data_IF_489726215132
#
_entry.id   IF_489726215132
#
_cell.length_a   1.000
_cell.length_b   1.000
_cell.length_c   1.000
_cell.angle_alpha   90.00
_cell.angle_beta   90.00
_cell.angle_gamma   90.00
#
_symmetry.space_group_name_H-M   'P 1'
#
loop_
_entity.id
_entity.type
_entity.pdbx_description
1 polymer ?
#
# COMPACT_ATOMS: atom_id res chain seq x y z
N UNK A 1 15.02 -18.58 6.57
CA UNK A 1 14.81 -19.53 7.75
C UNK A 1 14.17 -19.89 8.06
N UNK A 2 13.07 -18.96 8.50
CA UNK A 2 11.66 -19.47 9.13
C UNK A 2 10.84 -20.23 8.04
N UNK A 3 10.85 -19.79 6.39
CA UNK A 3 10.14 -20.30 5.65
C UNK A 3 11.23 -22.08 4.87
N UNK A 4 12.34 -22.76 6.05
CA UNK A 4 13.23 -23.40 5.39
C UNK A 4 14.01 -23.30 3.80
N UNK A 5 13.56 -22.00 2.93
CA UNK A 5 13.79 -22.31 1.88
C UNK A 5 15.60 -21.44 1.38
N UNK A 6 16.03 -21.24 3.20
CA UNK A 6 17.55 -20.45 3.63
C UNK A 6 18.85 -21.52 3.27
N UNK A 7 19.34 -21.62 1.95
CA UNK A 7 20.68 -22.05 1.76
C UNK A 7 21.49 -23.17 2.50
N UNK A 8 21.82 -22.13 3.52
CA UNK A 8 22.95 -22.06 4.28
C UNK A 8 22.61 -22.50 5.81
N UNK A 9 21.57 -21.91 6.42
CA UNK A 9 21.42 -21.87 7.66
C UNK A 9 19.39 -22.54 7.71
N UNK A 10 19.43 -23.44 9.04
CA UNK A 10 18.74 -24.05 8.97
C UNK A 10 17.85 -24.02 10.61
N UNK A 11 16.70 -23.90 10.73
CA UNK A 11 16.52 -23.70 12.44
C UNK A 11 16.41 -25.40 13.20
N UNK A 12 17.55 -25.47 14.74
CA UNK A 12 17.35 -26.43 14.85
C UNK A 12 16.03 -26.67 15.93
N UNK A 13 16.01 -27.37 16.78
CA UNK A 13 14.88 -27.36 17.61
C UNK A 13 15.91 -26.97 18.88
N UNK A 14 15.43 -26.12 19.89
CA UNK A 14 16.48 -25.55 20.59
C UNK A 14 17.30 -24.04 20.42
N UNK A 15 17.22 -23.84 18.80
CA UNK A 15 17.82 -22.53 18.67
C UNK A 15 16.96 -21.08 19.04
N UNK A 16 17.72 -20.39 19.76
CA UNK A 16 16.78 -18.92 20.58
C UNK A 16 16.85 -17.98 19.46
N UNK A 17 15.89 -17.39 18.97
CA UNK A 17 15.82 -16.33 18.09
C UNK A 17 15.24 -15.19 18.85
N UNK A 18 16.15 -14.07 18.47
CA UNK A 18 15.11 -12.75 19.20
C UNK A 18 14.82 -11.65 17.92
N UNK A 19 13.58 -11.17 17.90
CA UNK A 19 13.33 -10.28 17.20
C UNK A 19 13.15 -9.02 18.14
N UNK A 20 14.65 -8.01 17.85
CA UNK A 20 14.70 -6.67 18.52
C UNK A 20 14.29 -6.07 17.93
N UNK A 21 12.76 -5.68 17.41
CA UNK A 21 11.38 -4.81 16.94
C UNK A 21 10.59 -5.14 17.27
N UNK A 22 9.32 -4.32 17.00
CA UNK A 22 8.31 -4.32 16.41
C UNK A 22 7.55 -4.19 15.53
N UNK A 23 6.84 -4.91 14.98
CA UNK A 23 6.08 -5.22 13.64
C UNK A 23 5.34 -3.40 13.15
N UNK A 24 6.02 -3.11 12.34
CA UNK A 24 5.78 -1.65 11.73
C UNK A 24 3.63 -1.79 11.39
N UNK A 25 2.74 -0.91 11.44
CA UNK A 25 1.64 -0.87 10.93
C UNK A 25 1.50 -1.52 9.66
N UNK A 26 0.50 -2.63 9.65
CA UNK A 26 0.86 -3.20 8.24
C UNK A 26 1.65 -4.72 7.78
N UNK A 27 2.33 -4.84 8.70
CA UNK A 27 2.82 -5.83 8.62
C UNK A 27 2.98 -7.13 9.60
N UNK A 28 1.79 -6.84 10.59
CA UNK A 28 1.71 -7.93 11.26
C UNK A 28 1.36 -9.01 11.05
N UNK A 29 0.78 -9.70 10.06
CA UNK A 29 0.44 -10.64 9.48
C UNK A 29 1.57 -11.70 9.07
N UNK A 30 2.87 -10.69 8.52
CA UNK A 30 3.45 -11.47 7.72
C UNK A 30 4.61 -11.95 9.58
N UNK A 31 5.02 -10.71 10.21
CA UNK A 31 5.34 -10.98 11.25
C UNK A 31 4.95 -12.14 11.98
N UNK A 32 3.81 -12.21 12.12
CA UNK A 32 2.82 -13.40 13.06
C UNK A 32 3.06 -14.45 12.61
N UNK A 33 3.15 -14.80 11.10
CA UNK A 33 3.44 -15.71 10.12
C UNK A 33 4.83 -16.43 10.41
N UNK A 34 5.56 -15.95 10.14
CA UNK A 34 7.10 -15.74 10.53
C UNK A 34 7.77 -16.45 12.05
N UNK A 35 6.91 -16.12 13.08
CA UNK A 35 7.11 -16.42 14.39
C UNK A 35 6.00 -17.47 14.75
N UNK A 36 5.07 -18.19 13.75
CA UNK A 36 4.56 -18.88 13.72
C UNK A 36 5.13 -20.16 13.09
N UNK A 37 6.08 -20.06 12.30
CA UNK A 37 6.86 -20.95 11.40
C UNK A 37 8.38 -21.34 12.53
N UNK A 38 8.52 -20.36 12.99
CA UNK A 38 9.81 -20.14 14.10
C UNK A 38 9.43 -21.21 15.10
N UNK A 39 8.32 -21.11 16.07
CA UNK A 39 7.84 -21.94 16.52
C UNK A 39 7.90 -23.70 16.23
N UNK A 40 7.04 -23.43 15.04
CA UNK A 40 6.39 -24.77 14.12
C UNK A 40 7.82 -26.13 14.19
N UNK A 41 9.03 -24.58 13.75
CA UNK A 41 10.30 -25.73 13.94
C UNK A 41 11.05 -26.00 15.50
N UNK A 42 10.28 -25.79 16.49
CA UNK A 42 10.63 -25.94 17.80
C UNK A 42 11.84 -24.92 17.90
N UNK A 43 12.37 -23.63 17.50
CA UNK A 43 13.37 -22.80 17.88
C UNK A 43 12.17 -22.22 19.17
N UNK A 44 13.07 -21.37 19.82
CA UNK A 44 12.57 -20.39 21.30
C UNK A 44 12.73 -19.01 20.45
N UNK A 45 11.33 -18.10 20.59
CA UNK A 45 11.39 -16.69 20.10
C UNK A 45 11.02 -15.44 21.33
N UNK A 46 12.00 -15.20 20.87
CA UNK A 46 11.68 -14.06 21.84
C UNK A 46 11.61 -12.39 21.28
N UNK A 47 10.52 -12.10 21.49
CA UNK A 47 9.69 -11.08 20.72
C UNK A 47 8.98 -9.93 21.99
N UNK A 48 8.75 -8.58 21.25
CA UNK A 48 8.30 -7.57 21.62
C UNK A 48 7.44 -7.64 22.25
N UNK A 49 6.46 -8.19 22.86
CA UNK A 49 5.27 -8.85 23.15
C UNK A 49 5.68 -9.50 24.78
N UNK A 50 6.60 -10.61 24.23
CA UNK A 50 7.28 -11.64 25.53
C UNK A 50 8.55 -10.84 26.70
N UNK A 51 9.00 -10.02 25.89
CA UNK A 51 10.10 -9.37 26.79
C UNK A 51 10.67 -8.10 26.02
N UNK A 52 11.41 -6.64 26.94
CA UNK A 52 11.54 -5.60 26.53
C UNK A 52 13.08 -5.70 25.36
N UNK A 53 12.94 -6.25 24.28
CA UNK A 53 13.93 -6.55 23.61
C UNK A 53 13.83 -5.81 22.38
N UNK A 54 13.04 -4.51 22.74
CA UNK A 54 13.14 -3.28 21.63
C UNK A 54 12.57 -2.16 21.81
N UNK A 55 13.07 -0.65 22.11
CA UNK A 55 12.82 0.49 22.43
C UNK A 55 12.65 1.31 20.95
N UNK A 56 11.16 2.42 21.59
CA UNK A 56 11.36 3.05 19.79
C UNK A 56 12.70 3.73 19.79
N UNK A 57 12.86 4.15 18.22
CA UNK A 57 13.96 5.04 17.97
C UNK A 57 13.33 6.40 18.01
N UNK A 58 11.77 6.64 18.55
CA UNK A 58 11.06 8.01 19.00
C UNK A 58 10.99 8.43 20.00
N UNK A 59 11.06 9.75 20.26
CA UNK A 59 10.75 10.13 22.14
C UNK A 59 9.34 10.15 21.92
N UNK A 60 9.17 9.93 23.06
CA UNK A 60 7.50 9.89 23.29
C UNK A 60 7.04 11.04 24.22
N UNK A 61 5.74 11.09 24.62
CA UNK A 61 5.39 12.45 24.88
C UNK A 61 6.22 13.32 26.03
N UNK A 62 7.03 12.47 27.26
CA UNK A 62 7.64 13.95 28.01
C UNK A 62 9.05 14.26 27.39
N UNK A 63 9.67 13.18 26.39
CA UNK A 63 10.65 13.42 25.87
C UNK A 63 10.49 15.08 24.85
N UNK A 64 9.53 14.95 24.05
CA UNK A 64 8.94 15.82 23.42
C UNK A 64 8.93 16.79 24.22
N UNK A 65 8.29 17.20 25.58
CA UNK A 65 7.90 18.34 26.04
C UNK A 65 9.09 18.74 26.67
N UNK A 66 10.17 17.94 27.17
CA UNK A 66 11.51 18.02 27.17
C UNK A 66 12.09 19.36 26.37
N UNK A 67 12.00 18.60 24.99
CA UNK A 67 12.49 19.93 23.94
C UNK A 67 11.83 20.66 23.62
N UNK A 68 10.85 20.79 23.87
CA UNK A 68 10.05 22.04 23.54
C UNK A 68 10.57 23.06 25.32
N UNK A 69 10.46 22.40 26.27
CA UNK A 69 10.64 23.48 27.26
C UNK A 69 12.52 24.10 27.24
N UNK A 70 13.15 23.04 26.11
CA UNK A 70 14.60 23.46 26.37
C UNK A 70 14.72 24.60 24.84
N UNK A 71 13.66 24.53 23.81
CA UNK A 71 14.09 25.36 22.85
C UNK A 71 13.53 26.25 23.16
N UNK A 72 12.13 26.62 23.67
CA UNK A 72 11.18 27.82 23.78
C UNK A 72 10.77 28.28 22.61
N UNK A 73 10.21 27.76 21.51
CA UNK A 73 9.95 28.07 20.40
C UNK A 73 8.93 29.06 20.09
N UNK A 74 9.29 30.36 19.81
CA UNK A 74 7.99 31.03 19.63
C UNK A 74 6.83 30.77 18.35
N UNK A 75 7.20 29.72 17.57
CA UNK A 75 6.42 29.34 16.60
C UNK A 75 6.89 27.41 16.66
N UNK A 76 5.91 27.20 16.66
CA UNK A 76 5.58 25.68 16.51
C UNK A 76 4.77 25.23 15.28
N UNK A 77 6.11 23.86 14.52
CA UNK A 77 5.66 23.19 13.71
C UNK A 77 5.47 21.97 13.73
N UNK A 78 4.84 20.86 14.02
CA UNK A 78 5.15 19.42 13.95
C UNK A 78 5.07 18.96 12.88
N UNK A 79 6.32 17.83 13.25
CA UNK A 79 6.84 17.12 11.71
C UNK A 79 6.97 15.94 12.08
N UNK A 80 6.95 15.15 10.83
CA UNK A 80 7.30 13.81 10.79
C UNK A 80 5.85 12.83 11.65
N UNK A 81 5.28 12.75 10.96
CA UNK A 81 3.77 11.57 11.40
C UNK A 81 2.31 11.84 10.81
N UNK A 82 1.64 10.79 10.35
CA UNK A 82 0.47 11.09 10.13
C UNK A 82 -0.29 12.34 10.80
N UNK A 83 -1.40 12.74 10.31
CA UNK A 83 -2.13 14.41 10.41
C UNK A 83 -2.72 14.23 12.15
N UNK A 84 -3.04 13.12 12.33
CA UNK A 84 -3.74 12.65 13.79
C UNK A 84 -2.23 12.76 15.05
N UNK A 85 -0.96 12.77 14.31
CA UNK A 85 0.55 12.54 15.25
C UNK A 85 0.52 14.22 15.12
N UNK A 86 0.48 14.62 14.38
CA UNK A 86 1.20 16.71 14.32
C UNK A 86 -0.29 16.78 14.89
N UNK A 87 -1.58 16.98 15.25
CA UNK A 87 -2.34 17.47 15.99
C UNK A 87 -2.23 16.98 17.15
N UNK A 88 -1.95 16.09 17.32
CA UNK A 88 -1.45 15.92 19.23
C UNK A 88 -0.35 16.35 19.55
N UNK A 89 0.99 16.30 18.64
CA UNK A 89 1.97 17.46 19.16
C UNK A 89 1.59 18.54 19.35
N UNK A 90 1.00 18.95 18.33
CA UNK A 90 0.43 20.66 18.58
C UNK A 90 0.03 20.52 19.84
N UNK A 91 -1.28 20.05 20.22
CA UNK A 91 -1.91 19.91 21.72
C UNK A 91 -1.10 19.74 22.53
N UNK A 92 0.35 18.71 22.57
CA UNK A 92 1.26 18.98 23.37
C UNK A 92 2.08 20.19 23.99
N UNK A 93 1.81 20.80 22.60
CA UNK A 93 3.16 22.21 22.70
C UNK A 93 2.41 23.24 22.81
N UNK A 94 1.12 23.37 23.02
CA UNK A 94 -0.30 23.79 23.95
C UNK A 94 0.25 24.13 25.04
N UNK A 95 0.27 22.72 25.91
CA UNK A 95 -0.22 22.18 27.20
C UNK A 95 1.30 22.73 27.82
N UNK A 96 2.36 23.07 27.27
CA UNK A 96 3.83 23.81 27.70
C UNK A 96 3.77 24.61 27.14
N UNK A 97 2.91 25.60 27.40
CA UNK A 97 2.81 27.37 27.24
C UNK A 97 2.83 27.90 25.86
N UNK A 98 2.95 27.11 24.56
CA UNK A 98 3.02 27.54 23.36
C UNK A 98 1.63 28.27 22.58
N UNK A 99 1.61 29.18 22.77
CA UNK A 99 0.41 29.43 21.97
C UNK A 99 -0.20 29.00 20.74
N UNK A 100 -1.55 28.72 21.12
CA UNK A 100 -2.36 27.99 19.68
C UNK A 100 -2.02 28.70 18.53
N UNK A 101 -1.69 29.90 18.22
CA UNK A 101 -1.67 30.55 17.59
C UNK A 101 -0.84 30.88 16.44
N UNK A 102 0.52 30.23 17.46
CA UNK A 102 1.75 30.44 17.05
C UNK A 102 1.89 28.71 16.55
N UNK A 103 1.15 28.07 16.85
CA UNK A 103 1.27 25.99 16.62
C UNK A 103 0.40 26.10 14.78
N UNK A 104 1.14 25.48 14.16
CA UNK A 104 0.83 25.29 12.84
C UNK A 104 1.13 23.42 12.01
N UNK A 105 -0.08 23.12 12.39
CA UNK A 105 -0.23 21.94 11.81
C UNK A 105 -0.70 21.68 10.16
N UNK A 106 0.14 21.22 9.25
CA UNK A 106 0.40 21.89 8.22
C UNK A 106 0.27 20.45 7.19
N UNK A 107 -0.05 20.78 5.76
CA UNK A 107 0.05 19.86 4.74
C UNK A 107 1.04 19.59 3.87
N UNK A 108 1.66 18.75 3.10
CA UNK A 108 2.30 18.58 2.33
C UNK A 108 1.98 19.61 1.10
N UNK A 109 3.03 20.35 0.93
CA UNK A 109 2.67 21.32 -0.35
C UNK A 109 2.53 22.81 0.38
N UNK A 110 2.27 23.11 1.90
CA UNK A 110 1.47 24.01 2.29
C UNK A 110 2.38 25.03 2.41
N UNK A 111 2.28 26.31 2.85
CA UNK A 111 3.98 27.36 2.57
C UNK A 111 3.50 28.16 3.85
N UNK A 112 4.72 27.92 5.01
CA UNK A 112 4.81 28.70 6.22
C UNK A 112 5.93 29.46 5.89
N UNK A 113 5.33 31.22 5.90
CA UNK A 113 5.99 32.35 5.79
C UNK A 113 6.48 32.12 7.18
N UNK A 114 7.78 32.30 7.80
CA UNK A 114 8.17 32.98 9.30
C UNK A 114 8.76 34.22 8.69
N UNK A 115 8.51 34.85 10.02
CA UNK A 115 9.09 36.53 9.93
C UNK A 115 9.64 36.17 11.46
N UNK A 116 10.38 37.42 11.70
CA UNK A 116 10.98 37.93 13.22
C UNK A 116 9.47 37.56 14.58
N UNK A 117 8.37 38.58 13.80
CA UNK A 117 7.33 38.55 15.14
C UNK A 117 6.05 37.65 14.31
N UNK A 118 6.18 37.24 12.74
CA UNK A 118 4.91 36.50 12.58
C UNK A 118 4.94 35.14 12.02
N UNK A 119 4.67 34.41 12.12
CA UNK A 119 4.25 33.33 11.35
C UNK A 119 2.38 33.14 10.54
N UNK A 120 2.39 32.87 9.19
CA UNK A 120 1.19 32.65 8.56
C UNK A 120 1.21 31.53 7.55
N UNK A 121 0.77 30.91 7.38
CA UNK A 121 0.04 29.86 6.03
C UNK A 121 0.19 30.86 4.81
N UNK A 122 0.57 31.01 3.83
CA UNK A 122 0.81 31.84 2.82
C UNK A 122 0.14 31.22 1.39
N UNK A 123 -0.15 30.10 1.39
CA UNK A 123 -0.36 29.67 -0.36
C UNK A 123 0.25 27.96 0.19
N UNK A 124 0.19 27.19 -1.20
CA UNK A 124 0.69 25.69 -1.86
C UNK A 124 1.37 25.80 -2.40
N UNK A 125 2.32 25.09 -2.52
CA UNK A 125 2.84 24.48 -3.67
C UNK A 125 2.93 23.22 -4.53
N UNK A 126 3.09 23.11 -5.58
CA UNK A 126 3.23 21.26 -6.01
C UNK A 126 4.05 20.10 -5.02
N UNK A 127 3.14 19.64 -4.71
CA UNK A 127 3.65 17.97 -3.64
C UNK A 127 2.46 17.01 -4.23
N UNK A 128 3.04 16.09 -4.09
CA UNK A 128 3.00 15.09 -4.48
C UNK A 128 3.60 13.78 -4.72
N UNK A 129 3.21 12.38 -4.66
CA UNK A 129 4.01 11.51 -4.49
C UNK A 129 4.54 10.77 -6.22
N UNK A 130 5.30 10.43 -5.94
CA UNK A 130 6.07 9.63 -7.26
C UNK A 130 6.44 8.23 -7.33
N UNK A 131 5.61 7.26 -7.95
CA UNK A 131 5.80 5.92 -7.51
C UNK A 131 7.29 5.43 -8.44
N UNK A 132 7.88 4.90 -7.66
CA UNK A 132 8.97 3.96 -8.66
C UNK A 132 8.41 2.30 -8.17
N UNK A 133 8.90 1.71 -9.55
CA UNK A 133 8.36 0.53 -9.78
C UNK A 133 9.22 -0.35 -10.60
N UNK A 134 10.86 -0.89 -9.93
CA UNK A 134 11.62 -1.63 -10.85
C UNK A 134 12.65 -0.43 -11.16
N UNK A 135 12.81 -0.12 -12.42
CA UNK A 135 14.02 0.87 -13.10
C UNK A 135 12.48 2.10 -13.60
N UNK A 136 11.34 1.82 -13.87
CA UNK A 136 10.47 3.14 -13.81
C UNK A 136 10.27 3.82 -12.95
N UNK A 137 10.30 5.37 -12.95
CA UNK A 137 10.53 6.50 -11.81
C UNK A 137 9.65 7.19 -12.47
N UNK A 138 7.69 7.13 -11.63
CA UNK A 138 6.92 8.02 -12.16
C UNK A 138 5.78 7.16 -13.37
N UNK A 139 6.56 6.63 -13.84
CA UNK A 139 5.22 5.89 -14.70
C UNK A 139 4.20 5.11 -14.36
N UNK A 140 4.62 4.62 -13.23
CA UNK A 140 3.31 3.96 -12.21
C UNK A 140 2.32 5.04 -11.77
N UNK A 141 1.41 5.60 -11.92
CA UNK A 141 0.69 6.38 -12.08
C UNK A 141 -0.99 6.15 -11.61
N UNK A 142 -1.96 6.51 -10.68
CA UNK A 142 -2.77 6.11 -10.28
C UNK A 142 -3.81 5.22 -11.20
N UNK A 143 -3.80 5.29 -12.18
CA UNK A 143 -4.48 4.65 -12.81
C UNK A 143 -4.03 3.00 -13.19
N UNK A 144 -2.87 2.81 -13.55
CA UNK A 144 -2.07 1.29 -12.97
C UNK A 144 -2.51 1.11 -11.95
N UNK A 145 -2.32 1.48 -10.58
CA UNK A 145 -2.25 0.81 -9.21
C UNK A 145 -4.38 1.04 -9.87
N UNK A 146 -5.18 1.63 -9.73
CA UNK A 146 -6.23 0.97 -9.91
C UNK A 146 -6.56 -0.05 -10.96
N UNK A 147 -6.17 -0.09 -11.87
CA UNK A 147 -5.98 -1.04 -12.94
C UNK A 147 -5.67 -2.73 -12.18
N UNK A 148 -4.26 -2.40 -11.51
CA UNK A 148 -3.66 -3.64 -10.74
C UNK A 148 -4.48 -3.76 -9.29
N UNK A 149 -5.57 -3.06 -8.68
CA UNK A 149 -6.07 -3.27 -7.41
C UNK A 149 -7.58 -4.57 -8.16
N UNK A 150 -7.92 -3.82 -9.40
CA UNK A 150 -9.11 -4.59 -10.26
C UNK A 150 -9.20 -6.08 -10.53
N UNK A 151 -7.71 -6.34 -11.55
CA UNK A 151 -6.99 -7.42 -11.33
C UNK A 151 -6.85 -8.47 -10.84
N UNK A 152 -6.49 -7.92 -9.19
CA UNK A 152 -6.01 -8.44 -8.17
C UNK A 152 -7.60 -9.11 -7.43
N UNK A 153 -8.51 -8.54 -7.51
CA UNK A 153 -9.48 -8.74 -6.95
C UNK A 153 -10.64 -9.53 -8.02
N UNK A 154 -10.94 -9.07 -9.10
CA UNK A 154 -11.59 -9.50 -10.02
C UNK A 154 -11.35 -10.83 -10.96
N UNK A 155 -9.99 -10.61 -11.23
CA UNK A 155 -9.23 -11.33 -12.45
C UNK A 155 -9.47 -10.86 -14.07
N UNK A 156 -9.25 -10.93 -14.46
CA UNK A 156 -9.75 -11.33 -16.32
C UNK A 156 -9.98 -12.05 -16.88
N UNK A 157 -11.12 -11.56 -17.97
CA UNK A 157 -11.55 -12.15 -18.83
C UNK A 157 -11.06 -11.57 -20.22
N UNK A 158 -10.18 -12.13 -21.20
CA UNK A 158 -9.99 -11.62 -22.61
C UNK A 158 -10.65 -12.31 -23.61
N UNK A 159 -11.44 -11.69 -24.66
CA UNK A 159 -12.33 -12.21 -25.71
C UNK A 159 -11.36 -12.03 -26.86
N UNK A 160 -11.13 -13.09 -27.95
CA UNK A 160 -10.36 -12.88 -29.10
C UNK A 160 -11.19 -13.36 -29.60
N UNK A 161 -10.79 -12.66 -30.86
CA UNK A 161 -12.17 -12.50 -32.06
C UNK A 161 -11.71 -12.18 -33.12
N UNK A 162 -11.35 -13.02 -33.85
CA UNK A 162 -10.73 -13.04 -35.48
C UNK A 162 -12.02 -12.42 -36.61
N UNK A 163 -11.54 -11.83 -37.54
CA UNK A 163 -12.90 -10.67 -38.55
C UNK A 163 -12.28 -10.91 -39.71
N UNK A 164 -12.64 -11.34 -40.28
CA UNK A 164 -12.05 -11.18 -42.03
C UNK A 164 -12.20 -9.22 -42.50
N UNK A 165 -11.77 -8.93 -42.42
CA UNK A 165 -11.66 -7.54 -43.31
C UNK A 165 -12.59 -7.26 -44.46
N UNK A 166 -12.05 -8.29 -45.14
CA UNK A 166 -12.87 -8.21 -46.55
C UNK A 166 -14.40 -7.74 -46.68
N UNK A 167 -15.10 -9.59 -45.86
CA UNK A 167 -16.05 -9.32 -45.60
C UNK A 167 -16.82 -9.26 -44.30
N UNK A 168 -16.02 -8.64 -43.39
CA UNK A 168 -16.79 -8.31 -42.16
C UNK A 168 -17.91 -9.84 -41.17
N UNK A 169 -17.18 -10.94 -42.15
CA UNK A 169 -17.50 -12.55 -40.95
C UNK A 169 -16.05 -12.76 -40.14
N UNK A 170 -16.89 -13.50 -39.37
CA UNK A 170 -16.16 -14.22 -37.61
C UNK A 170 -15.50 -15.00 -39.12
N UNK A 171 -14.07 -15.01 -38.39
CA UNK A 171 -13.36 -15.88 -38.65
C UNK A 171 -12.71 -17.48 -38.15
N UNK A 172 -13.60 -18.13 -37.75
CA UNK A 172 -13.93 -19.29 -36.92
C UNK A 172 -14.90 -19.05 -35.59
N UNK A 173 -14.89 -20.00 -34.54
CA UNK A 173 -15.20 -19.35 -33.44
C UNK A 173 -14.44 -18.73 -32.23
N UNK A 174 -14.79 -17.27 -31.18
CA UNK A 174 -14.37 -16.55 -30.74
C UNK A 174 -13.60 -17.47 -29.38
N UNK A 175 -12.75 -16.71 -29.18
CA UNK A 175 -11.85 -17.76 -27.57
C UNK A 175 -11.89 -16.67 -26.74
N UNK A 176 -11.98 -17.43 -25.66
CA UNK A 176 -12.08 -16.86 -24.21
C UNK A 176 -10.87 -17.05 -23.42
N UNK A 177 -9.58 -16.17 -23.34
CA UNK A 177 -9.16 -16.71 -21.96
C UNK A 177 -9.23 -16.04 -20.98
N UNK A 178 -8.92 -16.29 -19.57
CA UNK A 178 -9.35 -16.20 -18.40
C UNK A 178 -8.05 -16.49 -17.19
N UNK A 179 -7.75 -15.05 -16.62
CA UNK A 179 -6.58 -15.40 -15.70
C UNK A 179 -7.95 -14.54 -14.31
N UNK A 180 -7.13 -15.49 -12.67
CA UNK A 180 -8.06 -14.99 -11.49
C UNK A 180 -9.20 -14.70 -10.97
N UNK A 181 -10.53 -15.19 -12.39
CA UNK A 181 -11.44 -15.03 -12.26
C UNK A 181 -12.20 -16.30 -11.95
N UNK A 182 -11.70 -17.39 -13.12
CA UNK A 182 -12.68 -18.68 -12.29
C UNK A 182 -11.48 -19.69 -12.67
N UNK A 183 -11.49 -21.00 -12.62
CA UNK A 183 -10.94 -22.17 -12.79
C UNK A 183 -11.25 -22.68 -13.93
N UNK A 184 -10.96 -22.43 -15.23
CA UNK A 184 -11.03 -22.96 -16.52
C UNK A 184 -11.49 -24.51 -16.50
N UNK A 185 -10.51 -25.30 -15.81
CA UNK A 185 -10.99 -26.92 -15.75
C UNK A 185 -12.10 -27.33 -15.22
N UNK A 186 -12.46 -26.13 -14.01
CA UNK A 186 -14.42 -26.68 -13.52
C UNK A 186 -15.40 -26.00 -13.90
N UNK A 187 -15.19 -24.56 -15.05
CA UNK A 187 -16.06 -23.83 -15.42
C UNK A 187 -15.95 -23.95 -16.68
N UNK A 188 -15.52 -25.00 -17.51
CA UNK A 188 -15.34 -25.29 -19.34
C UNK A 188 -16.62 -24.93 -19.85
N UNK A 189 -17.60 -25.35 -19.28
CA UNK A 189 -19.32 -25.14 -19.76
C UNK A 189 -19.62 -24.04 -19.93
N UNK A 190 -19.23 -23.33 -18.62
CA UNK A 190 -19.59 -21.94 -18.46
C UNK A 190 -18.88 -20.73 -19.95
N UNK A 191 -17.28 -21.31 -20.31
CA UNK A 191 -16.61 -20.26 -21.38
C UNK A 191 -17.00 -20.89 -22.58
N UNK A 192 -17.55 -22.46 -22.94
CA UNK A 192 -17.69 -22.66 -24.08
C UNK A 192 -19.49 -22.24 -24.08
N UNK A 193 -20.06 -21.80 -23.42
CA UNK A 193 -21.44 -21.12 -23.45
C UNK A 193 -21.15 -19.73 -23.78
N UNK A 194 -20.30 -19.00 -23.42
CA UNK A 194 -19.92 -17.80 -23.43
C UNK A 194 -19.14 -17.79 -25.04
N UNK A 195 -18.25 -18.40 -25.20
CA UNK A 195 -17.74 -18.54 -26.94
C UNK A 195 -18.65 -18.56 -27.76
N UNK A 196 -19.72 -19.19 -27.70
CA UNK A 196 -21.18 -19.89 -28.48
C UNK A 196 -22.08 -18.16 -28.51
N UNK A 197 -22.30 -17.59 -27.30
CA UNK A 197 -22.89 -16.42 -27.36
C UNK A 197 -22.15 -15.13 -27.74
N UNK A 198 -20.76 -15.48 -27.94
CA UNK A 198 -20.20 -13.78 -28.44
C UNK A 198 -20.34 -14.46 -29.63
N UNK A 199 -20.28 -15.54 -30.81
CA UNK A 199 -20.10 -16.00 -32.00
C UNK A 199 -21.86 -15.53 -32.16
N UNK A 200 -22.59 -16.00 -31.53
CA UNK A 200 -24.05 -15.31 -32.23
C UNK A 200 -24.42 -13.79 -31.98
N UNK A 201 -23.75 -13.00 -30.88
CA UNK A 201 -24.02 -11.69 -31.37
C UNK A 201 -23.05 -11.10 -32.04
N UNK A 202 -22.21 -11.53 -32.27
CA UNK A 202 -21.22 -10.87 -33.32
C UNK A 202 -21.85 -10.75 -35.15
N UNK A 203 -22.80 -12.55 -35.08
CA UNK A 203 -22.96 -12.78 -36.41
C UNK A 203 -24.24 -11.53 -36.68
N UNK A 204 -24.77 -11.41 -35.45
CA UNK A 204 -26.33 -10.88 -35.92
C UNK A 204 -26.22 -8.66 -35.93
N UNK A 205 -24.65 -8.70 -35.41
CA UNK A 205 -23.91 -7.33 -35.36
C UNK A 205 -24.50 -6.52 -36.63
N UNK A 206 -23.74 -8.09 -38.05
CA UNK A 206 -23.49 -7.45 -39.34
C UNK A 206 -24.82 -7.53 -40.27
N UNK A 207 -25.87 -6.80 -39.11
CA UNK A 207 -27.05 -6.84 -40.25
C UNK A 207 -27.58 -5.21 -39.80
N UNK A 208 -27.20 -4.70 -39.02
CA UNK A 208 -27.36 -3.27 -38.62
C UNK A 208 -26.26 -2.54 -39.73
N UNK A 209 -26.43 -1.80 -40.40
CA UNK A 209 -25.75 -1.10 -41.27
C UNK A 209 -25.63 0.14 -40.91
N UNK A 210 -24.29 0.91 -41.02
CA UNK A 210 -23.82 2.09 -40.43
C UNK A 210 -25.12 3.52 -40.59
N UNK A 211 -25.37 3.92 -39.95
CA UNK A 211 -26.29 5.55 -39.81
C UNK A 211 -25.03 6.04 -39.23
#
# INVERSE_FOLDING_TARGET
MANRDHRQVHIQRGDTIVISATPIPGNEAVVNRTVDNLFKQGAQVIYSKLAQVHVHGHGSQEELKLLLNLVKPKFFMPIHGEYRHLSLHAKLAQTVGIPKDNTFVLEDGDVLELGAQSAKKTGKVGSGNVYVDGLSVGDVGGVVLRNRRMLSKDGIVVAIIAVNRQTGKLVGRPDIVTRGFVDTREFKGMIDESRDLLARTIDHSGTRAAE
#
